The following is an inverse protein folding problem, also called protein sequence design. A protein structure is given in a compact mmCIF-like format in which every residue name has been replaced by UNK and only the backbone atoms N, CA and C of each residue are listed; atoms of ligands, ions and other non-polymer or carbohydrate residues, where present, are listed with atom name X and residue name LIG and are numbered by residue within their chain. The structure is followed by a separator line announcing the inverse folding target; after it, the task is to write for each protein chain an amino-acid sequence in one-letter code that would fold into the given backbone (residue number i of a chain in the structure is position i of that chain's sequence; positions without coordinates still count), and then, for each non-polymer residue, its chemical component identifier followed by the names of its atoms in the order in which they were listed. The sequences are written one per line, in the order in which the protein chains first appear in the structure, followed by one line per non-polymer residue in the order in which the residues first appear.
data_IF_140184055939
#
_entry.id   IF_140184055939
#
_cell.length_a   1.000
_cell.length_b   1.000
_cell.length_c   1.000
_cell.angle_alpha   90.00
_cell.angle_beta   90.00
_cell.angle_gamma   90.00
#
_symmetry.space_group_name_H-M   'P 1'
#
loop_
_entity.id
_entity.type
_entity.pdbx_description
1 polymer ?
#
# COMPACT_ATOMS: atom_id res chain seq x y z
N UNK A 1 8.26 -10.98 0.94
CA UNK A 1 7.69 -11.67 -0.64
C UNK A 1 6.42 -10.44 -1.04
N UNK A 2 6.48 -10.34 -1.70
CA UNK A 2 5.00 -9.68 -2.53
C UNK A 2 4.17 -10.04 -3.22
N UNK A 3 2.87 -10.26 -3.11
CA UNK A 3 1.64 -11.20 -4.37
C UNK A 3 1.07 -9.57 -4.90
N UNK A 4 0.44 -10.58 -6.26
CA UNK A 4 -0.64 -9.64 -6.84
C UNK A 4 -2.08 -10.61 -6.33
N UNK A 5 -2.65 -9.80 -6.36
CA UNK A 5 -4.18 -10.17 -5.99
C UNK A 5 -5.42 -9.82 -7.42
N UNK A 6 -5.74 -10.98 -7.59
CA UNK A 6 -6.79 -10.37 -9.10
C UNK A 6 -7.96 -10.27 -8.74
N UNK A 7 -8.73 -8.55 -8.94
CA UNK A 7 -10.28 -8.50 -8.68
C UNK A 7 -10.93 -8.77 -9.62
N UNK A 8 -10.15 -8.85 -10.77
CA UNK A 8 -11.18 -8.90 -12.18
C UNK A 8 -11.96 -9.99 -11.99
N UNK A 9 -13.06 -10.46 -11.13
CA UNK A 9 -13.09 -11.79 -11.16
C UNK A 9 -14.94 -11.89 -11.05
N UNK A 10 -16.03 -12.80 -11.41
CA UNK A 10 -17.04 -12.70 -11.15
C UNK A 10 -17.54 -13.06 -9.55
N UNK A 11 -18.50 -12.41 -8.31
CA UNK A 11 -18.71 -12.00 -7.00
C UNK A 11 -18.68 -13.88 -6.72
N UNK A 12 -19.17 -14.62 -7.72
CA UNK A 12 -20.29 -16.05 -7.44
C UNK A 12 -18.86 -16.49 -7.47
N UNK A 13 -17.44 -16.67 -7.64
CA UNK A 13 -16.53 -17.37 -7.08
C UNK A 13 -14.98 -16.99 -6.91
N UNK A 14 -15.59 -16.39 -5.70
CA UNK A 14 -14.80 -15.65 -4.56
C UNK A 14 -14.18 -15.94 -3.81
N UNK A 15 -13.15 -15.77 -3.65
CA UNK A 15 -11.64 -16.15 -2.86
C UNK A 15 -11.80 -17.73 -2.92
N UNK A 16 -11.17 -18.25 -4.21
CA UNK A 16 -10.20 -19.54 -3.94
C UNK A 16 -8.64 -18.81 -3.96
N UNK A 17 -7.75 -19.79 -3.32
CA UNK A 17 -6.74 -19.29 -3.36
C UNK A 17 -5.52 -19.25 -4.62
N UNK A 18 -6.26 -19.69 -6.11
CA UNK A 18 -6.25 -19.34 -7.12
C UNK A 18 -5.77 -18.12 -7.46
N UNK A 19 -6.38 -17.03 -6.67
CA UNK A 19 -5.98 -15.54 -7.51
C UNK A 19 -5.49 -14.60 -6.90
N UNK A 20 -3.87 -15.18 -6.38
CA UNK A 20 -2.82 -14.97 -5.70
C UNK A 20 -1.87 -14.90 -6.52
N UNK A 21 -1.44 -14.05 -6.94
CA UNK A 21 0.14 -14.13 -7.82
C UNK A 21 1.03 -13.79 -7.20
N UNK A 22 2.58 -14.98 -6.77
CA UNK A 22 3.73 -14.23 -6.34
C UNK A 22 4.24 -13.15 -6.95
N UNK A 23 4.00 -12.31 -7.10
CA UNK A 23 5.02 -11.27 -7.50
C UNK A 23 6.69 -11.12 -7.54
N UNK A 24 7.13 -11.30 -6.11
CA UNK A 24 8.50 -11.06 -5.66
C UNK A 24 8.99 -11.42 -4.85
N UNK A 25 10.34 -12.29 -4.48
CA UNK A 25 11.11 -12.86 -3.40
C UNK A 25 11.91 -12.31 -3.09
N UNK A 26 12.50 -11.56 -2.02
CA UNK A 26 13.14 -10.62 -0.88
C UNK A 26 14.36 -11.80 -0.92
N UNK A 27 15.18 -12.27 -0.97
CA UNK A 27 16.12 -13.44 -0.26
C UNK A 27 16.96 -12.59 0.46
N UNK A 28 16.68 -13.77 1.92
CA UNK A 28 18.28 -12.81 3.36
C UNK A 28 17.07 -13.07 4.26
N UNK A 29 17.43 -13.35 5.71
CA UNK A 29 16.83 -12.99 6.42
C UNK A 29 17.05 -11.38 7.39
N UNK A 30 18.06 -10.53 6.91
CA UNK A 30 18.48 -9.24 6.70
C UNK A 30 17.60 -8.47 6.29
N UNK A 31 17.22 -7.52 6.68
CA UNK A 31 16.46 -6.33 5.95
C UNK A 31 17.22 -5.34 5.05
N UNK A 32 16.65 -5.86 3.46
CA UNK A 32 16.75 -5.51 2.21
C UNK A 32 17.51 -3.78 2.45
N UNK A 33 19.00 -4.04 1.69
CA UNK A 33 19.26 -2.16 1.63
C UNK A 33 18.66 -1.47 1.01
N UNK A 34 18.59 -1.88 -0.21
CA UNK A 34 17.33 -1.51 -1.22
C UNK A 34 16.67 -2.31 -1.51
N UNK A 35 15.18 -1.45 -0.95
CA UNK A 35 13.78 -2.24 -1.23
C UNK A 35 13.13 -1.84 -2.30
N UNK A 36 13.73 -1.01 -2.93
CA UNK A 36 13.01 0.08 -4.08
C UNK A 36 13.80 -1.42 -5.57
N UNK A 37 14.81 -1.80 -5.42
CA UNK A 37 15.50 -2.64 -6.17
C UNK A 37 14.73 -3.96 -6.46
N UNK A 38 13.95 -4.20 -5.94
CA UNK A 38 12.83 -5.27 -5.55
C UNK A 38 11.54 -5.07 -6.20
N UNK A 39 11.32 -4.14 -5.71
CA UNK A 39 9.63 -3.44 -5.77
C UNK A 39 8.98 -2.62 -6.92
N UNK A 40 10.75 -2.29 -7.75
CA UNK A 40 10.79 -1.49 -8.91
C UNK A 40 10.20 -1.98 -9.78
N UNK A 41 10.88 -3.29 -10.50
CA UNK A 41 10.59 -4.27 -11.53
C UNK A 41 9.12 -4.01 -11.83
N UNK A 42 8.86 -4.94 -10.41
CA UNK A 42 7.22 -5.46 -10.76
C UNK A 42 6.44 -4.15 -10.92
N UNK A 43 6.21 -2.87 -10.18
CA UNK A 43 5.68 -1.94 -10.23
C UNK A 43 6.08 -0.90 -11.69
N UNK A 44 7.14 -1.56 -12.22
CA UNK A 44 7.21 -0.59 -13.85
C UNK A 44 6.60 -1.17 -14.50
N UNK A 45 6.88 -2.78 -14.80
CA UNK A 45 5.72 -4.01 -15.83
C UNK A 45 4.56 -3.42 -15.68
N UNK A 46 3.93 -3.12 -14.36
CA UNK A 46 2.77 -2.82 -14.53
C UNK A 46 2.55 -1.45 -14.65
N UNK A 47 3.10 -0.85 -14.78
CA UNK A 47 3.32 0.85 -15.36
C UNK A 47 3.09 0.99 -17.17
N UNK A 48 4.33 -0.17 -17.24
CA UNK A 48 4.10 -0.26 -18.73
C UNK A 48 2.86 -1.09 -19.35
N UNK A 49 2.20 -2.16 -18.68
CA UNK A 49 1.19 -2.90 -19.11
C UNK A 49 -0.03 -1.43 -19.38
N UNK A 50 0.02 -0.80 -18.38
CA UNK A 50 -1.38 0.39 -18.13
C UNK A 50 -1.16 1.50 -19.10
N UNK A 51 0.38 1.63 -19.63
CA UNK A 51 0.40 2.63 -20.59
C UNK A 51 0.27 2.36 -22.13
N UNK A 52 0.48 1.23 -22.33
CA UNK A 52 0.49 0.44 -23.86
C UNK A 52 -0.56 -0.90 -23.64
N UNK A 53 -1.69 -1.20 -23.13
CA UNK A 53 -2.33 -1.97 -22.35
C UNK A 53 -1.95 -3.29 -23.04
N UNK A 54 -2.38 -4.54 -22.47
CA UNK A 54 -2.50 -6.22 -22.75
C UNK A 54 -2.86 -6.65 -23.68
N UNK A 55 -2.39 -7.10 -24.39
CA UNK A 55 -2.68 -7.44 -26.03
C UNK A 55 -2.77 -9.22 -25.37
N UNK A 56 -3.97 -9.83 -25.81
CA UNK A 56 -4.40 -11.09 -24.85
C UNK A 56 -5.10 -11.82 -26.75
N UNK A 57 -4.94 -12.97 -26.75
CA UNK A 57 -5.74 -13.93 -27.42
C UNK A 57 -6.69 -14.29 -26.94
N UNK A 58 -7.98 -14.47 -27.73
CA UNK A 58 -9.00 -15.58 -26.82
C UNK A 58 -9.16 -16.47 -28.20
N UNK A 59 -9.12 -17.69 -27.56
CA UNK A 59 -9.31 -18.58 -28.74
C UNK A 59 -10.43 -19.33 -28.95
N UNK A 60 -11.64 -18.86 -27.66
CA UNK A 60 -12.78 -18.79 -28.10
C UNK A 60 -13.36 -18.29 -29.50
N UNK A 61 -12.94 -16.71 -29.08
CA UNK A 61 -13.75 -15.97 -30.20
C UNK A 61 -13.11 -15.72 -31.36
N UNK A 62 -11.38 -16.60 -31.39
CA UNK A 62 -10.63 -16.25 -32.57
C UNK A 62 -10.42 -15.18 -32.93
N UNK A 63 -10.31 -14.11 -31.66
CA UNK A 63 -9.72 -12.55 -31.94
C UNK A 63 -8.59 -12.39 -30.84
N UNK A 64 -8.20 -10.93 -31.11
CA UNK A 64 -7.00 -10.31 -30.66
C UNK A 64 -8.03 -9.67 -29.58
N UNK A 65 -7.57 -9.15 -28.10
CA UNK A 65 -8.27 -8.06 -27.66
C UNK A 65 -7.53 -7.31 -26.60
N UNK A 66 -7.55 -5.60 -26.25
CA UNK A 66 -6.29 -5.39 -25.53
C UNK A 66 -7.44 -5.03 -24.13
N UNK A 67 -6.54 -5.56 -22.90
CA UNK A 67 -6.95 -5.68 -21.37
C UNK A 67 -6.05 -4.54 -21.12
N UNK A 68 -7.21 -3.62 -20.06
CA UNK A 68 -6.68 -2.78 -19.75
C UNK A 68 -6.19 -3.38 -18.06
N UNK A 69 -4.62 -3.02 -17.27
CA UNK A 69 -4.25 -3.23 -16.17
C UNK A 69 -4.88 -2.43 -15.34
N UNK A 70 -5.25 -2.43 -14.60
CA UNK A 70 -5.88 -1.12 -13.22
C UNK A 70 -4.88 -1.74 -11.73
N UNK A 71 -3.87 -0.65 -11.82
CA UNK A 71 -3.66 -1.11 -9.97
C UNK A 71 -4.24 -0.26 -9.08
N UNK A 72 -5.17 -0.91 -8.10
CA UNK A 72 -7.05 -0.61 -7.71
C UNK A 72 -6.08 0.39 -6.29
N UNK A 73 -5.42 -0.72 -5.45
CA UNK A 73 -4.39 -0.11 -4.02
C UNK A 73 -3.77 -1.47 -4.11
N UNK A 74 -2.43 -0.58 -3.03
CA UNK A 74 -1.25 -1.49 -2.67
C UNK A 74 -1.62 -1.85 -1.07
N UNK A 75 -1.32 -2.84 -1.08
CA UNK A 75 -1.70 -2.92 0.80
C UNK A 75 0.14 -3.20 1.27
N UNK A 76 0.28 -2.99 2.52
CA UNK A 76 1.74 -3.55 3.18
C UNK A 76 1.20 -3.41 4.56
N UNK A 77 2.37 -3.99 5.75
CA UNK A 77 2.23 -4.24 6.96
C UNK A 77 2.91 -2.33 7.20
N UNK A 78 2.52 -1.92 8.75
CA UNK A 78 3.39 -1.06 9.32
C UNK A 78 4.37 -0.68 8.27
N UNK A 79 5.58 -1.32 8.88
CA UNK A 79 7.25 -0.92 8.09
C UNK A 79 7.25 -1.14 6.60
N UNK A 80 6.07 -1.93 6.03
CA UNK A 80 6.40 -2.00 4.68
C UNK A 80 5.63 -0.77 3.86
N UNK A 81 4.48 -0.64 4.39
CA UNK A 81 3.77 0.70 3.54
C UNK A 81 5.24 1.87 3.08
N UNK A 82 5.87 2.24 4.52
CA UNK A 82 6.77 3.18 4.36
C UNK A 82 7.50 3.23 2.98
N UNK A 83 7.89 1.78 2.38
CA UNK A 83 8.35 1.57 1.22
C UNK A 83 7.56 2.15 0.12
N UNK A 84 6.23 2.04 0.28
CA UNK A 84 5.45 1.68 -0.99
C UNK A 84 4.77 3.49 -1.04
N UNK A 85 4.07 4.27 0.21
CA UNK A 85 4.26 5.68 -0.07
C UNK A 85 5.37 6.48 0.59
N UNK A 86 6.65 6.75 0.95
CA UNK A 86 7.26 7.28 1.40
C UNK A 86 7.21 7.90 2.52
N UNK A 87 5.78 7.89 2.90
CA UNK A 87 5.95 8.19 4.42
C UNK A 87 6.90 7.99 5.67
N UNK A 88 6.65 8.26 6.51
CA UNK A 88 7.60 7.93 7.88
C UNK A 88 6.79 6.93 8.47
N UNK A 89 7.89 5.79 9.32
CA UNK A 89 7.56 4.60 9.83
C UNK A 89 6.32 5.14 11.12
N UNK A 90 5.68 4.10 11.30
CA UNK A 90 4.39 4.16 12.36
C UNK A 90 4.88 4.02 13.77
N UNK A 91 5.67 4.23 13.95
CA UNK A 91 6.77 5.22 14.95
C UNK A 91 7.23 6.50 15.09
N UNK A 92 6.52 6.97 14.18
CA UNK A 92 7.14 8.11 14.49
C UNK A 92 6.00 9.51 14.63
N UNK A 93 5.75 10.60 14.84
CA UNK A 93 5.36 11.67 15.54
C UNK A 93 4.57 11.80 14.32
N UNK A 94 3.91 11.80 13.46
CA UNK A 94 3.11 11.80 12.47
C UNK A 94 3.22 10.61 11.38
N UNK A 95 2.49 9.54 11.79
CA UNK A 95 2.65 8.03 11.27
C UNK A 95 1.94 8.35 9.78
N UNK A 96 0.75 8.46 9.92
CA UNK A 96 -0.24 8.82 8.50
C UNK A 96 -0.31 10.41 8.23
N UNK A 97 1.03 10.86 7.56
CA UNK A 97 0.62 12.03 6.86
C UNK A 97 0.08 13.24 6.13
N UNK A 98 -0.84 11.82 5.51
CA UNK A 98 -1.89 11.90 4.28
C UNK A 98 -3.15 12.16 4.16
N UNK A 99 -3.25 11.19 5.35
CA UNK A 99 -4.84 10.58 5.57
C UNK A 99 -5.75 10.98 6.99
N UNK A 100 -4.62 10.29 8.10
CA UNK A 100 -5.43 10.95 9.21
C UNK A 100 -5.06 11.94 10.08
N UNK A 101 -4.16 12.29 9.96
CA UNK A 101 -3.55 13.91 10.51
C UNK A 101 -3.52 13.11 12.25
N UNK A 102 -3.40 12.41 12.48
CA UNK A 102 -3.18 11.49 14.21
C UNK A 102 -1.84 12.15 14.62
N UNK A 103 -1.63 12.69 15.83
CA UNK A 103 -0.20 13.00 16.09
C UNK A 103 0.34 12.18 17.09
N UNK A 104 0.83 10.72 17.08
CA UNK A 104 1.51 10.57 17.89
C UNK A 104 1.89 11.21 19.02
N UNK A 105 2.10 10.77 20.19
CA UNK A 105 2.75 11.10 21.47
C UNK A 105 3.87 9.83 22.42
N UNK A 106 4.79 10.71 22.20
CA UNK A 106 5.85 9.76 22.97
C UNK A 106 5.88 10.37 24.36
N UNK A 107 6.14 9.11 25.34
CA UNK A 107 6.04 8.87 26.52
C UNK A 107 7.61 9.71 26.88
N UNK A 108 7.85 10.09 28.01
CA UNK A 108 9.12 10.67 28.57
C UNK A 108 10.17 9.24 28.76
N UNK A 109 11.50 9.57 28.33
CA UNK A 109 12.29 8.95 27.82
C UNK A 109 12.16 7.69 26.80
N UNK A 110 10.83 7.82 25.82
CA UNK A 110 10.79 6.87 24.97
C UNK A 110 11.68 7.62 23.49
N UNK A 111 11.93 6.46 22.94
CA UNK A 111 12.06 6.76 21.08
C UNK A 111 10.90 6.70 20.32
N UNK A 112 10.28 6.17 20.71
CA UNK A 112 8.86 5.77 20.02
C UNK A 112 7.75 6.75 20.29
N UNK A 113 6.92 7.21 19.27
CA UNK A 113 5.79 8.12 19.19
C UNK A 113 4.56 6.59 19.19
N UNK A 114 3.71 6.81 20.14
CA UNK A 114 1.98 6.58 20.15
C UNK A 114 1.35 7.51 19.42
N UNK A 115 0.31 6.44 18.81
CA UNK A 115 -0.85 7.13 18.61
C UNK A 115 -1.72 7.37 19.59
N UNK A 116 -2.22 8.29 20.46
CA UNK A 116 -2.84 8.82 21.16
C UNK A 116 -4.14 9.37 21.04
N UNK A 117 -5.34 8.12 20.43
CA UNK A 117 -6.57 8.58 20.26
C UNK A 117 -7.64 8.75 22.03
N UNK A 118 -7.99 10.08 21.50
CA UNK A 118 -8.76 10.55 22.81
C UNK A 118 -10.03 9.88 22.89
N UNK A 119 -10.31 8.99 23.65
CA UNK A 119 -11.38 8.42 24.47
C UNK A 119 -12.52 9.45 23.52
N UNK A 120 -13.62 9.39 22.87
CA UNK A 120 -14.11 10.61 22.18
C UNK A 120 -15.27 10.04 22.97
N UNK A 121 -15.76 11.24 23.82
CA UNK A 121 -17.01 11.38 24.75
C UNK A 121 -17.49 12.62 23.93
N UNK A 122 -17.16 12.87 23.11
CA UNK A 122 -17.25 14.76 22.22
C UNK A 122 -17.30 14.17 20.58
N UNK A 123 -18.20 15.55 20.06
CA UNK A 123 -18.25 15.31 18.84
C UNK A 123 -17.52 16.28 18.03
N UNK A 124 -17.16 15.11 16.81
CA UNK A 124 -15.51 16.14 15.99
C UNK A 124 -16.06 17.63 15.21
N UNK A 125 -16.20 18.61 16.27
CA UNK A 125 -16.14 20.09 15.70
C UNK A 125 -15.12 20.87 16.09
N UNK A 126 -14.57 20.45 16.42
CA UNK A 126 -12.52 21.52 16.87
C UNK A 126 -11.29 21.54 16.16
N UNK A 127 -11.32 21.49 15.10
CA UNK A 127 -9.94 21.72 14.31
C UNK A 127 -9.74 22.76 13.77
N UNK A 128 -9.77 24.02 14.35
CA UNK A 128 -9.66 25.53 13.62
C UNK A 128 -8.52 26.26 14.90
N UNK A 129 -7.74 25.65 16.13
CA UNK A 129 -6.80 26.74 17.04
C UNK A 129 -6.11 25.95 17.16
N UNK A 130 -4.70 25.22 16.05
CA UNK A 130 -3.91 25.05 16.24
C UNK A 130 -3.03 25.44 15.52
N UNK A 131 -3.26 26.54 14.86
CA UNK A 131 -1.70 27.45 14.82
C UNK A 131 -1.05 27.84 15.47
N UNK A 132 0.06 26.85 16.36
CA UNK A 132 1.16 27.10 16.92
C UNK A 132 1.75 25.76 17.89
N UNK A 133 2.74 25.76 17.01
CA UNK A 133 4.36 25.46 17.90
C UNK A 133 4.55 24.52 16.20
N UNK A 134 5.94 25.15 16.19
CA UNK A 134 7.03 24.52 15.38
C UNK A 134 7.58 23.13 16.09
#
# INVERSE_FOLDING_TARGET
MYIWAIFNISFEKQYQKLYILPGGFIPGSDKPKNVDSFLFPGIHHVTALQNEGLHMWDPLTNSCYLSNLYLLFTTADGPGLVYLDGMIGHSSKNGCQVYCGVIGHCKECSTHYHPALLCTSEPFSRWSDMSGCF
#
